data_IF_707483244860
#
_entry.id   IF_707483244860
#
_cell.length_a   1.000
_cell.length_b   1.000
_cell.length_c   1.000
_cell.angle_alpha   90.00
_cell.angle_beta   90.00
_cell.angle_gamma   90.00
#
_symmetry.space_group_name_H-M   'P 1'
#
loop_
_entity.id
_entity.type
_entity.pdbx_description
1 polymer ?
#
# COMPACT_ATOMS: atom_id res chain seq x y z
N UNK A 1 1.82 14.96 -1.46
CA UNK A 1 1.15 13.78 -1.40
C UNK A 1 2.20 13.17 -2.28
N UNK A 2 2.53 13.55 -3.68
CA UNK A 2 3.35 12.53 -5.00
C UNK A 2 4.77 12.45 -3.98
N UNK A 3 5.82 14.20 -3.42
CA UNK A 3 6.76 13.93 -2.62
C UNK A 3 6.50 12.93 -1.95
N UNK A 4 5.79 12.48 -0.78
CA UNK A 4 5.68 12.00 -0.22
C UNK A 4 5.81 9.91 -0.61
N UNK A 5 5.29 9.88 -1.67
CA UNK A 5 5.26 8.36 -2.18
C UNK A 5 6.73 8.45 -3.11
N UNK A 6 7.39 9.40 -3.67
CA UNK A 6 8.56 9.59 -4.12
C UNK A 6 9.80 9.18 -2.86
N UNK A 7 9.82 9.57 -2.11
CA UNK A 7 10.70 9.52 -0.62
C UNK A 7 10.61 8.08 -0.43
N UNK A 8 9.51 7.38 -0.31
CA UNK A 8 9.03 6.34 0.29
C UNK A 8 9.52 5.20 -0.54
N UNK A 9 9.72 5.48 -1.99
CA UNK A 9 10.36 4.35 -3.01
C UNK A 9 11.61 4.40 -2.91
N UNK A 10 12.31 5.45 -2.84
CA UNK A 10 13.48 5.86 -2.41
C UNK A 10 14.06 5.71 -1.48
N UNK A 11 13.73 5.18 0.59
CA UNK A 11 14.37 5.19 1.19
C UNK A 11 13.42 3.40 0.81
N UNK A 12 12.90 2.75 0.79
CA UNK A 12 12.85 1.38 0.28
C UNK A 12 13.40 1.17 -1.15
N UNK A 13 14.31 1.43 -1.42
CA UNK A 13 15.10 1.66 -2.91
C UNK A 13 14.79 0.76 -3.84
N UNK A 14 13.23 1.04 -3.74
CA UNK A 14 12.68 0.92 -5.16
C UNK A 14 12.66 1.40 -6.48
N UNK A 15 12.41 1.35 -7.37
CA UNK A 15 12.08 2.39 -8.71
C UNK A 15 11.07 2.31 -9.71
N UNK A 16 10.09 2.55 -9.01
CA UNK A 16 8.32 2.33 -9.35
C UNK A 16 7.97 3.82 -9.97
N UNK A 17 6.76 4.04 -10.54
CA UNK A 17 6.59 4.83 -11.36
C UNK A 17 4.97 5.23 -10.39
N UNK A 18 4.50 6.43 -10.50
CA UNK A 18 3.23 6.71 -9.65
C UNK A 18 1.69 5.88 -10.94
N UNK A 19 1.21 4.93 -9.76
CA UNK A 19 0.00 4.60 -10.58
C UNK A 19 -1.27 4.63 -10.16
N UNK A 20 -1.89 5.43 -11.07
CA UNK A 20 -3.52 6.05 -10.53
C UNK A 20 -4.35 4.87 -10.53
N UNK A 21 -4.99 5.00 -9.05
CA UNK A 21 -6.39 4.21 -8.27
C UNK A 21 -7.76 4.15 -8.84
N UNK A 22 -7.99 5.75 -9.48
CA UNK A 22 -9.00 6.04 -9.98
C UNK A 22 -10.25 5.25 -10.65
N UNK A 23 -9.99 4.08 -11.45
CA UNK A 23 -10.40 3.46 -12.16
C UNK A 23 -10.61 1.99 -11.29
N UNK A 24 -9.92 2.18 -10.28
CA UNK A 24 -10.10 1.03 -9.17
C UNK A 24 -11.03 0.99 -7.78
N UNK A 25 -10.94 2.26 -7.45
CA UNK A 25 -11.51 3.44 -6.28
C UNK A 25 -11.45 4.70 -6.12
N UNK A 26 -12.67 5.07 -5.33
CA UNK A 26 -12.54 6.25 -4.87
C UNK A 26 -11.93 6.92 -3.88
N UNK A 27 -11.37 5.70 -2.83
CA UNK A 27 -10.58 6.25 -1.81
C UNK A 27 -9.02 7.11 -2.10
N UNK A 28 -9.76 8.02 -1.43
CA UNK A 28 -7.76 8.94 -1.71
C UNK A 28 -7.24 8.62 -0.45
N UNK A 29 -7.16 8.11 0.17
CA UNK A 29 -6.40 7.15 1.56
C UNK A 29 -5.47 6.54 0.70
N UNK A 30 -5.37 6.05 -0.53
CA UNK A 30 -4.58 5.49 -0.60
C UNK A 30 -3.66 6.25 -2.10
N UNK A 31 -2.14 6.04 -2.22
CA UNK A 31 -1.92 6.26 -3.56
C UNK A 31 -0.06 5.16 -3.37
N UNK A 32 -0.69 4.95 -4.82
CA UNK A 32 0.40 3.43 -5.27
C UNK A 32 1.77 4.60 -6.29
N UNK A 33 2.58 3.09 -6.43
CA UNK A 33 2.91 3.37 -7.15
C UNK A 33 3.47 2.03 -7.73
N UNK A 34 3.86 1.47 -9.24
CA UNK A 34 4.07 0.24 -9.67
C UNK A 34 5.51 0.47 -10.63
N UNK A 35 5.81 -0.88 -10.97
CA UNK A 35 6.27 -1.51 -11.79
C UNK A 35 5.90 -2.74 -12.73
N UNK A 36 6.32 -3.20 -13.46
CA UNK A 36 6.03 -4.91 -14.19
C UNK A 36 5.75 -5.86 -12.94
N UNK A 37 6.59 -5.53 -12.35
CA UNK A 37 6.52 -7.08 -10.76
C UNK A 37 6.38 -6.56 -9.72
N UNK A 38 6.49 -5.15 -9.38
CA UNK A 38 6.33 -4.38 -7.89
C UNK A 38 5.09 -3.40 -7.92
N UNK A 39 4.50 -3.79 -6.68
CA UNK A 39 3.15 -2.26 -6.26
C UNK A 39 3.51 -1.98 -4.67
N UNK A 40 3.96 -0.85 -5.01
CA UNK A 40 3.60 -0.28 -3.45
C UNK A 40 2.26 0.65 -2.82
N UNK A 41 1.87 0.10 -2.50
CA UNK A 41 0.40 0.67 -1.74
C UNK A 41 1.06 1.25 -0.15
N UNK A 42 0.10 2.80 -0.67
CA UNK A 42 0.67 3.93 0.77
C UNK A 42 -0.51 4.12 1.43
N UNK A 43 -0.69 3.66 2.79
CA UNK A 43 -1.81 4.20 3.59
C UNK A 43 -1.78 5.65 4.03
N UNK A 44 -1.74 6.84 3.50
CA UNK A 44 -2.17 7.77 3.76
C UNK A 44 -3.18 8.56 4.79
N UNK A 45 -4.24 7.34 5.33
CA UNK A 45 -5.32 8.03 6.52
C UNK A 45 -4.97 7.84 7.58
N UNK A 46 -5.62 9.13 8.55
CA UNK A 46 -5.14 10.03 9.48
C UNK A 46 -5.43 8.96 10.54
N UNK A 47 -6.36 7.73 10.42
CA UNK A 47 -6.76 6.94 11.45
C UNK A 47 -6.41 5.70 11.39
N UNK A 48 -6.22 4.72 12.30
CA UNK A 48 -5.15 3.26 12.55
C UNK A 48 -5.88 2.63 11.51
N UNK A 49 -4.68 1.73 10.59
CA UNK A 49 -5.26 0.90 9.90
C UNK A 49 -6.01 -0.17 10.32
N UNK A 50 -6.91 -0.84 10.05
CA UNK A 50 -7.87 -1.75 10.83
C UNK A 50 -8.15 -3.08 9.71
N UNK A 51 -8.27 -4.10 10.11
CA UNK A 51 -8.82 -5.27 9.47
C UNK A 51 -9.94 -5.00 8.15
N UNK A 52 -10.77 -3.89 8.13
CA UNK A 52 -10.93 -3.43 7.56
C UNK A 52 -10.90 -2.87 5.67
N UNK A 53 -9.19 -2.23 6.36
CA UNK A 53 -8.77 -1.59 5.13
C UNK A 53 -7.55 -2.66 4.43
N UNK A 54 -7.12 -3.47 5.67
CA UNK A 54 -6.40 -4.85 5.02
C UNK A 54 -6.87 -5.68 3.89
N UNK A 55 -8.94 -5.94 4.42
CA UNK A 55 -9.63 -6.50 3.34
C UNK A 55 -9.86 -5.99 2.10
N UNK A 56 -10.16 -4.52 2.02
CA UNK A 56 -10.29 -3.54 1.14
C UNK A 56 -9.12 -3.69 0.22
N UNK A 57 -7.38 -3.46 0.69
CA UNK A 57 -6.28 -3.48 0.19
C UNK A 57 -5.68 -4.94 -0.73
N UNK A 58 -6.08 -5.53 0.14
CA UNK A 58 -6.17 -7.21 -0.34
C UNK A 58 -6.83 -7.47 -1.90
N UNK A 59 -8.42 -7.09 -1.85
CA UNK A 59 -9.14 -7.17 -2.91
C UNK A 59 -8.37 -6.25 -3.87
N UNK A 60 -8.29 -4.75 -3.95
CA UNK A 60 -7.56 -4.04 -4.59
C UNK A 60 -6.72 -4.53 -5.29
N UNK A 61 -5.60 -5.17 -4.74
CA UNK A 61 -4.50 -5.77 -5.14
C UNK A 61 -4.50 -7.33 -6.02
N UNK A 62 -5.78 -7.82 -5.69
CA UNK A 62 -5.84 -8.80 -6.36
C UNK A 62 -6.36 -8.31 -7.79
N UNK A 63 -7.11 -7.67 -7.95
CA UNK A 63 -7.54 -6.61 -9.11
C UNK A 63 -6.25 -6.27 -9.57
N UNK A 64 -5.25 -5.71 -9.48
CA UNK A 64 -4.14 -5.36 -10.16
C UNK A 64 -2.64 -6.38 -10.64
N UNK A 65 -3.23 -7.79 -10.10
CA UNK A 65 -2.70 -8.65 -10.83
C UNK A 65 -1.23 -8.59 -10.88
N UNK A 66 -0.65 -8.18 -9.86
CA UNK A 66 0.82 -8.08 -9.54
C UNK A 66 2.11 -8.90 -8.11
N UNK A 67 2.57 -9.83 -8.66
CA UNK A 67 3.55 -10.29 -7.97
C UNK A 67 3.89 -9.96 -6.60
N UNK A 68 4.73 -8.85 -6.51
CA UNK A 68 5.90 -8.73 -5.29
C UNK A 68 4.52 -7.25 -4.92
N UNK A 69 4.41 -7.64 -3.60
CA UNK A 69 3.06 -6.53 -2.93
C UNK A 69 3.86 -5.64 -1.49
N UNK A 70 4.31 -4.83 -1.92
CA UNK A 70 4.72 -3.49 -0.47
C UNK A 70 3.55 -2.61 -0.13
N UNK A 71 3.74 -2.72 1.05
CA UNK A 71 2.79 -2.20 2.15
C UNK A 71 2.91 -0.76 2.62
N UNK A 72 3.02 0.17 2.66
CA UNK A 72 4.19 1.27 3.56
C UNK A 72 2.40 2.08 4.30
N UNK A 73 2.17 2.03 5.58
CA UNK A 73 1.11 3.07 6.26
C UNK A 73 1.81 4.39 7.22
N UNK A 74 1.46 5.10 7.05
CA UNK A 74 1.82 6.57 7.85
C UNK A 74 0.99 6.69 9.53
N UNK A 75 -0.12 5.69 9.28
CA UNK A 75 -0.74 5.75 10.96
C UNK A 75 -0.47 3.96 11.41
N UNK A 76 -0.69 4.10 12.30
CA UNK A 76 -0.73 2.93 13.54
C UNK A 76 -1.60 1.88 12.53
N UNK A 77 -0.55 0.32 13.04
CA UNK A 77 -1.36 -0.29 12.01
C UNK A 77 -2.00 -1.37 12.54
N UNK A 78 -2.82 -2.50 13.67
CA UNK A 78 -3.55 -3.08 14.10
C UNK A 78 -2.95 -4.19 13.88
N UNK A 79 -2.80 -5.05 14.89
CA UNK A 79 -2.00 -6.48 14.82
C UNK A 79 -3.01 -7.69 13.90
N UNK A 80 -4.28 -7.63 13.99
CA UNK A 80 -5.27 -8.10 12.67
C UNK A 80 -4.60 -7.90 11.57
N UNK A 81 -4.57 -6.66 10.97
CA UNK A 81 -4.52 -5.99 9.50
C UNK A 81 -3.28 -6.23 9.16
N UNK A 82 -2.28 -6.61 10.09
CA UNK A 82 -0.70 -6.45 10.05
C UNK A 82 -0.59 -8.16 9.72
N UNK A 83 -0.99 -9.27 10.34
CA UNK A 83 -0.88 -10.35 10.41
C UNK A 83 -2.03 -10.58 9.14
N UNK A 84 -2.94 -10.31 8.95
CA UNK A 84 -3.44 -10.50 7.32
C UNK A 84 -2.88 -10.23 5.90
N UNK A 85 -2.18 -8.82 6.00
CA UNK A 85 -1.15 -8.61 5.01
C UNK A 85 -0.25 -9.31 4.74
N UNK A 86 0.22 -9.79 5.40
CA UNK A 86 1.79 -10.71 6.09
C UNK A 86 1.34 -12.08 5.30
N UNK A 87 -0.08 -12.56 5.70
CA UNK A 87 -0.84 -13.59 5.05
C UNK A 87 -0.41 -13.88 3.31
N UNK A 88 -1.08 -12.72 3.31
CA UNK A 88 -1.20 -12.53 1.60
C UNK A 88 -0.35 -11.91 0.81
N UNK A 89 0.94 -12.05 1.07
CA UNK A 89 2.56 -11.55 0.66
C UNK A 89 2.95 -10.55 0.65
N UNK A 90 1.80 -9.68 1.47
CA UNK A 90 3.05 -8.11 1.39
C UNK A 90 4.01 -7.63 2.54
N UNK A 91 4.81 -7.23 2.08
CA UNK A 91 6.30 -6.61 2.23
C UNK A 91 5.71 -5.72 3.25
N UNK A 92 5.35 -5.30 4.52
CA UNK A 92 4.63 -4.25 5.75
C UNK A 92 5.82 -3.11 6.10
N UNK A 93 5.81 -1.87 5.43
CA UNK A 93 6.88 -0.91 6.66
C UNK A 93 5.57 0.06 7.13
N UNK A 94 6.23 0.41 8.12
CA UNK A 94 5.07 1.56 8.80
C UNK A 94 6.07 2.95 9.27
N UNK A 95 5.22 4.41 8.87
CA UNK A 95 5.95 5.08 9.89
C UNK A 95 6.16 5.24 11.16
N UNK A 96 7.23 4.79 12.43
CA UNK A 96 6.60 4.56 13.67
C UNK A 96 6.98 6.95 13.87
#
# INVERSE_FOLDING_TARGET
>A
MIKILEQTIKALKLNLKPYDLSMLTRKKSYICAKDQNNILFMYTGKTKFLMKDALFLENLAQQININNKYFFSMASLCSKAKNHLEMKGFNIYVAL
#
